data_IF_939843060137
#
_entry.id   IF_939843060137
#
_cell.length_a   1.000
_cell.length_b   1.000
_cell.length_c   1.000
_cell.angle_alpha   90.00
_cell.angle_beta   90.00
_cell.angle_gamma   90.00
#
_symmetry.space_group_name_H-M   'P 1'
#
loop_
_entity.id
_entity.type
_entity.pdbx_description
1 polymer ?
#
# COMPACT_ATOMS: atom_id res chain seq x y z
N UNK A 1 -43.59 -52.82 -2.05
CA UNK A 1 -43.54 -51.11 -2.27
C UNK A 1 -42.96 -50.68 -1.72
N UNK A 2 -42.30 -51.20 -0.49
CA UNK A 2 -41.34 -49.96 -0.17
C UNK A 2 -39.58 -49.83 -0.74
N UNK A 3 -39.39 -50.93 -1.21
CA UNK A 3 -38.09 -51.18 -2.33
C UNK A 3 -38.39 -50.63 -2.95
N UNK A 4 -39.43 -50.02 -3.96
CA UNK A 4 -39.46 -49.00 -5.17
C UNK A 4 -39.86 -47.46 -4.66
N UNK A 5 -40.21 -46.93 -3.64
CA UNK A 5 -40.58 -45.83 -2.89
C UNK A 5 -39.35 -45.39 -2.73
N UNK A 6 -38.15 -46.01 -2.23
CA UNK A 6 -37.08 -46.13 -1.99
C UNK A 6 -35.76 -45.57 -3.16
N UNK A 7 -36.27 -46.37 -4.05
CA UNK A 7 -35.67 -46.11 -5.15
C UNK A 7 -36.07 -44.76 -6.12
N UNK A 8 -37.32 -45.03 -6.24
CA UNK A 8 -37.83 -43.41 -6.70
C UNK A 8 -37.20 -42.27 -6.47
N UNK A 9 -37.49 -42.19 -4.57
CA UNK A 9 -36.98 -40.93 -4.40
C UNK A 9 -35.64 -41.08 -4.08
N UNK A 10 -34.59 -42.45 -4.36
CA UNK A 10 -32.95 -41.95 -4.37
C UNK A 10 -33.13 -41.37 -5.99
N UNK A 11 -33.84 -41.76 -7.25
CA UNK A 11 -33.38 -41.10 -8.28
C UNK A 11 -33.91 -39.93 -8.07
N UNK A 12 -35.07 -39.54 -7.63
CA UNK A 12 -35.61 -38.19 -7.75
C UNK A 12 -34.79 -37.03 -6.87
N UNK A 13 -34.05 -37.59 -5.62
CA UNK A 13 -32.98 -36.99 -4.97
C UNK A 13 -31.83 -36.58 -5.91
N UNK A 14 -31.30 -37.43 -6.63
CA UNK A 14 -30.31 -37.61 -7.79
C UNK A 14 -30.26 -36.41 -8.49
N UNK A 15 -31.42 -36.13 -9.23
CA UNK A 15 -32.00 -35.28 -10.01
C UNK A 15 -32.01 -33.58 -9.36
N UNK A 16 -32.78 -34.11 -8.14
CA UNK A 16 -32.71 -32.36 -8.07
C UNK A 16 -31.72 -32.04 -6.88
N UNK A 17 -30.93 -33.13 -6.19
CA UNK A 17 -29.70 -32.75 -5.64
C UNK A 17 -28.40 -32.07 -6.40
N UNK A 18 -28.68 -32.65 -7.87
CA UNK A 18 -27.70 -31.91 -8.97
C UNK A 18 -26.28 -32.22 -8.68
N UNK A 19 -25.89 -33.50 -8.18
CA UNK A 19 -24.89 -34.34 -7.73
C UNK A 19 -23.52 -33.99 -8.78
N UNK A 20 -22.32 -33.30 -9.07
CA UNK A 20 -21.47 -33.13 -10.45
C UNK A 20 -21.31 -31.76 -11.02
N UNK A 21 -22.32 -31.09 -10.53
CA UNK A 21 -21.97 -29.35 -11.73
C UNK A 21 -20.92 -28.62 -10.35
N UNK A 22 -19.95 -28.92 -10.40
CA UNK A 22 -18.83 -27.99 -9.86
C UNK A 22 -18.13 -26.97 -11.31
N UNK A 23 -18.45 -25.65 -10.17
CA UNK A 23 -17.82 -24.87 -11.39
C UNK A 23 -16.46 -24.60 -10.51
N UNK A 24 -15.61 -23.75 -11.51
CA UNK A 24 -14.32 -23.55 -11.16
C UNK A 24 -14.25 -21.65 -10.79
N UNK A 25 -14.24 -21.19 -9.44
CA UNK A 25 -14.35 -19.99 -8.96
C UNK A 25 -12.92 -19.25 -10.37
N UNK A 26 -13.81 -18.03 -11.19
CA UNK A 26 -12.68 -17.66 -11.72
C UNK A 26 -11.87 -16.55 -10.90
N UNK A 27 -10.87 -15.62 -11.36
CA UNK A 27 -10.03 -15.10 -10.49
C UNK A 27 -10.38 -14.02 -11.01
N UNK A 28 -10.80 -13.03 -9.66
CA UNK A 28 -11.80 -11.81 -10.60
C UNK A 28 -10.78 -10.70 -9.41
N UNK A 29 -9.81 -10.78 -9.37
CA UNK A 29 -8.59 -9.84 -8.49
C UNK A 29 -8.28 -8.76 -9.30
N UNK A 30 -7.86 -7.87 -8.59
CA UNK A 30 -7.32 -6.64 -9.84
C UNK A 30 -8.03 -6.24 -10.95
N UNK A 31 -8.87 -6.23 -11.06
CA UNK A 31 -10.08 -6.08 -12.42
C UNK A 31 -11.10 -4.97 -11.66
N UNK A 32 -11.86 -3.83 -12.36
CA UNK A 32 -13.32 -3.59 -12.35
C UNK A 32 -14.44 -4.57 -11.86
N UNK A 33 -14.57 -3.75 -10.94
CA UNK A 33 -16.11 -4.38 -10.33
C UNK A 33 -16.92 -4.65 -11.84
N UNK A 34 -17.27 -3.96 -12.55
CA UNK A 34 -18.27 -4.31 -13.77
C UNK A 34 -17.47 -6.04 -14.28
N UNK A 35 -16.31 -5.56 -15.09
CA UNK A 35 -15.74 -6.52 -15.33
C UNK A 35 -15.59 -8.03 -14.31
N UNK A 36 -15.29 -7.79 -13.39
CA UNK A 36 -15.28 -8.60 -12.37
C UNK A 36 -17.04 -9.48 -11.99
N UNK A 37 -18.30 -8.93 -12.32
CA UNK A 37 -19.42 -9.54 -12.52
C UNK A 37 -19.80 -9.77 -13.24
N UNK A 38 -18.98 -9.45 -14.84
CA UNK A 38 -19.61 -10.15 -16.10
C UNK A 38 -19.00 -11.37 -15.70
N UNK A 39 -17.79 -11.40 -15.88
CA UNK A 39 -16.62 -12.94 -15.55
C UNK A 39 -17.30 -13.91 -14.86
N UNK A 40 -17.96 -13.32 -13.42
CA UNK A 40 -18.75 -14.31 -12.43
C UNK A 40 -20.14 -14.48 -13.38
N UNK A 41 -20.88 -14.00 -13.72
CA UNK A 41 -21.82 -14.23 -14.27
C UNK A 41 -21.61 -15.31 -15.46
N UNK A 42 -20.56 -14.93 -16.47
CA UNK A 42 -20.26 -15.84 -17.65
C UNK A 42 -19.79 -17.13 -16.81
N UNK A 43 -19.39 -17.24 -16.19
CA UNK A 43 -18.88 -18.56 -14.84
C UNK A 43 -20.37 -19.01 -14.29
N UNK A 44 -21.21 -18.86 -14.29
CA UNK A 44 -22.65 -19.15 -13.63
C UNK A 44 -22.95 -18.96 -12.43
N UNK A 45 -21.65 -17.89 -11.53
CA UNK A 45 -21.53 -17.81 -10.67
C UNK A 45 -22.48 -16.01 -10.01
N UNK A 46 -22.70 -15.70 -8.74
CA UNK A 46 -23.10 -14.72 -8.40
C UNK A 46 -21.95 -13.68 -7.58
N UNK A 47 -22.04 -12.66 -7.76
CA UNK A 47 -21.26 -11.42 -6.69
C UNK A 47 -21.63 -10.84 -6.09
N UNK A 48 -21.41 -10.73 -4.38
CA UNK A 48 -21.76 -9.47 -3.66
C UNK A 48 -20.26 -8.88 -3.13
N UNK A 49 -20.59 -7.07 -3.29
CA UNK A 49 -19.63 -6.11 -2.73
C UNK A 49 -20.30 -6.46 -0.96
N UNK A 50 -18.84 -7.28 -0.21
CA UNK A 50 -19.01 -7.20 1.12
C UNK A 50 -18.33 -6.37 2.23
N UNK A 51 -17.74 -5.76 1.75
CA UNK A 51 -16.62 -4.82 2.16
C UNK A 51 -15.77 -3.75 0.83
N UNK A 52 -15.49 -2.42 1.45
CA UNK A 52 -14.52 -1.71 0.89
C UNK A 52 -13.19 -1.44 1.71
N UNK A 53 -11.86 -1.66 1.69
CA UNK A 53 -11.01 -0.96 1.67
C UNK A 53 -10.27 -0.09 0.92
N UNK A 54 -9.56 0.63 2.00
CA UNK A 54 -8.69 1.91 0.72
C UNK A 54 -7.21 1.05 0.58
N UNK A 55 -6.50 0.74 -0.43
CA UNK A 55 -5.33 0.89 -0.96
C UNK A 55 -4.90 1.54 -1.88
N UNK A 56 -4.28 1.92 -1.77
CA UNK A 56 -3.44 3.38 -2.57
C UNK A 56 -2.90 2.62 -3.63
N UNK A 57 -2.42 1.49 -3.80
CA UNK A 57 -1.55 0.51 -5.32
C UNK A 57 -2.58 0.07 -6.46
N UNK A 58 -4.35 0.31 -5.29
CA UNK A 58 -4.87 -0.37 -6.60
C UNK A 58 -5.96 0.48 -6.84
N UNK A 59 -6.82 0.61 -8.19
CA UNK A 59 -7.62 1.82 -8.69
C UNK A 59 -8.66 1.43 -7.82
N UNK A 60 -9.16 2.69 -7.61
CA UNK A 60 -10.74 2.69 -7.23
C UNK A 60 -11.96 1.87 -7.61
N UNK A 61 -12.49 1.27 -6.94
CA UNK A 61 -13.56 -0.02 -7.37
C UNK A 61 -12.81 -0.77 -8.35
N UNK A 62 -12.04 -1.29 -8.10
CA UNK A 62 -11.48 -2.17 -8.42
C UNK A 62 -11.69 -4.01 -7.21
N UNK A 63 -11.27 -4.77 -7.18
CA UNK A 63 -11.49 -6.03 -6.57
C UNK A 63 -10.27 -6.08 -5.70
N UNK A 64 -10.40 -6.21 -5.07
CA UNK A 64 -9.01 -5.86 -4.13
C UNK A 64 -8.77 -7.95 -3.52
N UNK A 65 -9.87 -8.38 -3.20
CA UNK A 65 -9.81 -9.96 -2.41
C UNK A 65 -11.47 -10.02 -2.82
N UNK A 66 -10.86 -11.84 -3.30
CA UNK A 66 -12.36 -12.18 -3.01
C UNK A 66 -12.35 -14.26 -2.38
N UNK A 67 -13.49 -13.93 -2.09
CA UNK A 67 -13.99 -15.42 -1.17
C UNK A 67 -15.26 -16.05 -1.89
N UNK A 68 -14.81 -17.13 -2.55
CA UNK A 68 -13.77 -18.42 -2.69
C UNK A 68 -12.47 -17.99 -3.48
N UNK A 69 -11.34 -18.35 -2.84
CA UNK A 69 -10.13 -18.08 -3.55
C UNK A 69 -10.53 -18.95 -5.26
N UNK A 70 -9.93 -17.90 -6.37
CA UNK A 70 -9.45 -18.18 -7.64
C UNK A 70 -9.23 -19.95 -7.77
N UNK A 71 -9.72 -20.80 -8.26
CA UNK A 71 -9.55 -22.15 -8.49
C UNK A 71 -10.49 -23.26 -7.62
N UNK A 72 -10.91 -22.51 -6.74
CA UNK A 72 -12.38 -23.20 -6.10
C UNK A 72 -12.79 -23.50 -6.55
N UNK A 73 -13.46 -24.98 -6.26
CA UNK A 73 -14.66 -25.36 -7.01
C UNK A 73 -15.97 -25.23 -6.15
N UNK A 74 -17.11 -24.74 -6.53
CA UNK A 74 -17.92 -24.54 -6.16
C UNK A 74 -19.12 -25.01 -7.26
N UNK A 75 -20.53 -24.88 -6.09
CA UNK A 75 -21.90 -25.04 -6.77
C UNK A 75 -22.91 -23.43 -7.94
N UNK A 76 -22.78 -24.56 -9.08
CA UNK A 76 -23.70 -23.31 -9.57
C UNK A 76 -24.57 -22.29 -8.41
N UNK A 77 -24.27 -20.87 -9.15
CA UNK A 77 -24.98 -19.88 -8.56
C UNK A 77 -24.26 -19.86 -6.78
N UNK A 78 -23.31 -20.15 -6.92
CA UNK A 78 -23.01 -19.50 -5.49
C UNK A 78 -22.66 -18.38 -5.21
N UNK A 79 -22.61 -17.83 -4.64
CA UNK A 79 -22.12 -16.11 -4.22
C UNK A 79 -20.89 -16.08 -4.10
N UNK A 80 -19.88 -15.56 -4.56
CA UNK A 80 -18.60 -14.73 -4.48
C UNK A 80 -18.49 -13.62 -3.55
N UNK A 81 -17.99 -13.15 -2.63
CA UNK A 81 -17.56 -12.21 -2.00
C UNK A 81 -16.55 -11.67 -2.41
N UNK A 82 -16.78 -10.18 -2.47
CA UNK A 82 -16.15 -9.77 -2.87
C UNK A 82 -15.64 -8.45 -2.15
N UNK A 83 -14.23 -7.89 -2.02
CA UNK A 83 -13.52 -6.66 -1.13
C UNK A 83 -13.69 -5.42 -2.43
N UNK A 84 -13.97 -4.49 -2.50
CA UNK A 84 -13.52 -3.56 -3.57
C UNK A 84 -12.34 -2.55 -3.09
N UNK A 85 -11.62 -2.21 -3.72
CA UNK A 85 -10.64 -0.84 -3.44
C UNK A 85 -12.13 0.50 -3.41
N UNK A 86 -11.88 0.85 -2.22
CA UNK A 86 -12.84 2.00 -2.03
C UNK A 86 -13.01 2.97 -3.03
N UNK A 87 -14.41 3.44 -3.31
CA UNK A 87 -14.61 4.17 -4.21
C UNK A 87 -14.23 5.68 -3.66
N UNK A 88 -15.05 5.98 -2.75
CA UNK A 88 -14.76 7.16 -1.79
C UNK A 88 -13.39 6.90 -0.40
N UNK A 89 -12.35 7.78 -0.14
CA UNK A 89 -11.81 7.64 0.82
C UNK A 89 -12.25 8.24 1.95
N UNK A 90 -11.28 7.51 2.79
CA UNK A 90 -12.37 8.11 4.34
C UNK A 90 -11.50 9.72 3.89
N UNK A 91 -12.05 10.60 5.42
CA UNK A 91 -12.14 12.03 5.39
C UNK A 91 -11.12 11.81 6.43
N UNK A 92 -10.09 12.63 7.04
CA UNK A 92 -9.40 13.00 8.09
C UNK A 92 -9.24 14.19 8.49
N UNK A 93 -9.19 14.42 9.77
CA UNK A 93 -8.32 15.90 9.80
C UNK A 93 -7.24 16.45 10.06
N UNK A 94 -6.86 17.36 9.10
CA UNK A 94 -5.58 18.11 9.39
C UNK A 94 -5.39 18.58 10.45
N UNK A 95 -4.22 17.85 11.11
CA UNK A 95 -3.59 18.53 12.76
C UNK A 95 -2.82 19.33 12.69
N UNK A 96 -2.51 20.37 13.45
CA UNK A 96 -1.62 21.17 13.85
C UNK A 96 0.12 20.74 13.87
N UNK A 97 0.69 20.53 12.77
CA UNK A 97 1.80 20.16 13.22
C UNK A 97 2.91 21.48 13.22
N UNK A 98 2.39 22.55 12.82
CA UNK A 98 3.43 24.02 13.02
C UNK A 98 4.21 24.18 14.12
N UNK A 99 5.27 24.45 14.36
CA UNK A 99 6.31 24.04 16.12
C UNK A 99 6.70 23.21 16.36
N UNK A 100 6.23 21.91 15.64
CA UNK A 100 6.49 20.67 15.89
C UNK A 100 7.99 20.13 15.27
N UNK A 101 8.73 19.46 15.82
CA UNK A 101 10.08 18.73 15.40
C UNK A 101 9.26 18.32 14.37
N UNK A 102 9.99 17.90 13.45
CA UNK A 102 10.36 16.70 12.25
C UNK A 102 9.55 15.45 12.74
N UNK A 103 10.76 14.75 13.77
CA UNK A 103 9.76 13.54 14.25
C UNK A 103 8.68 13.61 14.79
N UNK A 104 8.19 14.64 15.83
CA UNK A 104 7.03 14.66 16.46
C UNK A 104 5.75 15.13 14.92
N UNK A 105 6.06 15.80 13.55
CA UNK A 105 4.94 15.93 13.09
C UNK A 105 4.93 14.92 12.06
N UNK A 106 5.72 13.56 12.24
CA UNK A 106 6.01 12.51 11.41
C UNK A 106 5.13 11.20 12.47
N UNK A 107 5.12 11.35 13.66
CA UNK A 107 4.18 10.93 14.32
C UNK A 107 3.26 11.00 14.13
N UNK A 108 2.93 11.95 14.52
CA UNK A 108 1.51 13.13 14.40
C UNK A 108 0.54 12.56 12.68
N UNK A 109 1.41 12.97 11.80
CA UNK A 109 0.51 12.71 10.46
C UNK A 109 0.43 10.66 10.60
N UNK A 110 1.49 10.05 10.74
CA UNK A 110 1.40 8.68 11.20
C UNK A 110 -0.11 8.56 12.27
N UNK A 111 -0.52 8.84 12.86
CA UNK A 111 -1.88 8.80 14.05
C UNK A 111 -3.06 9.39 13.03
N UNK A 112 -3.38 10.13 12.60
CA UNK A 112 -4.19 10.42 11.61
C UNK A 112 -4.21 9.91 10.18
N UNK A 113 -3.32 8.71 10.02
CA UNK A 113 -3.61 7.98 8.79
C UNK A 113 -3.38 9.01 7.65
N UNK A 114 -2.29 9.84 7.81
CA UNK A 114 -1.52 10.92 6.50
C UNK A 114 0.17 10.30 6.46
N UNK A 115 0.18 10.50 5.58
CA UNK A 115 1.68 10.45 4.76
C UNK A 115 2.56 11.37 4.95
N UNK A 116 3.49 10.83 5.63
CA UNK A 116 4.99 12.57 5.41
C UNK A 116 5.36 12.19 3.81
N UNK A 117 5.37 13.63 3.22
CA UNK A 117 5.63 13.69 2.05
C UNK A 117 7.43 14.43 1.96
N UNK A 118 7.79 15.45 0.61
CA UNK A 118 8.90 15.83 1.47
C UNK A 118 9.18 16.83 2.26
N UNK A 119 10.30 16.86 2.62
CA UNK A 119 11.27 17.86 3.60
C UNK A 119 11.87 19.00 2.94
N UNK A 120 10.73 20.04 3.03
CA UNK A 120 11.47 21.58 2.24
C UNK A 120 12.29 22.55 3.42
N UNK A 121 13.41 22.04 2.78
CA UNK A 121 14.25 23.08 4.26
C UNK A 121 14.27 24.79 3.61
N UNK A 122 14.11 25.67 4.63
CA UNK A 122 14.26 26.73 4.47
C UNK A 122 15.07 27.85 5.13
N UNK A 123 15.61 28.74 5.61
CA UNK A 123 16.31 29.26 6.35
C UNK A 123 16.20 29.76 7.63
N UNK A 124 16.27 28.89 8.90
CA UNK A 124 15.59 29.42 10.47
C UNK A 124 16.67 29.35 10.95
N UNK A 125 16.70 29.76 12.61
CA UNK A 125 17.65 29.92 13.43
C UNK A 125 17.17 27.82 14.07
N UNK A 126 16.08 27.28 13.80
CA UNK A 126 15.81 26.54 14.57
C UNK A 126 15.96 25.07 13.36
N UNK A 127 16.68 24.12 12.98
CA UNK A 127 16.90 22.81 12.95
C UNK A 127 15.69 22.17 12.35
N UNK A 128 15.27 21.73 11.33
CA UNK A 128 14.06 20.39 11.96
C UNK A 128 12.67 21.04 12.35
N UNK A 129 12.29 22.14 12.65
CA UNK A 129 11.38 22.83 13.36
C UNK A 129 10.32 23.10 12.15
N UNK A 130 9.12 22.42 12.35
CA UNK A 130 7.92 22.36 11.18
C UNK A 130 7.43 24.04 10.93
N UNK A 131 8.02 24.95 10.24
CA UNK A 131 7.70 25.96 9.81
C UNK A 131 5.85 26.15 8.89
N UNK A 132 5.74 25.05 7.76
CA UNK A 132 4.51 25.18 7.45
C UNK A 132 3.86 23.63 6.98
N UNK A 133 2.96 23.45 6.94
CA UNK A 133 2.58 21.84 6.23
C UNK A 133 1.47 22.19 5.17
N UNK A 134 2.44 21.50 4.10
CA UNK A 134 1.88 21.73 2.51
C UNK A 134 0.97 20.45 2.11
N UNK A 135 -0.01 20.43 1.28
CA UNK A 135 -0.71 19.42 0.83
C UNK A 135 -0.23 19.24 -1.01
N UNK A 136 0.49 19.03 -1.99
CA UNK A 136 1.01 19.37 -2.82
C UNK A 136 1.65 20.95 -3.01
N UNK A 137 1.34 21.69 -3.64
CA UNK A 137 1.74 23.02 -3.83
C UNK A 137 1.00 24.08 -3.15
N UNK A 138 0.04 23.77 -1.68
CA UNK A 138 -0.57 24.70 -1.27
C UNK A 138 -0.58 24.21 0.10
N UNK A 139 -0.71 25.23 0.90
CA UNK A 139 -0.20 25.51 2.43
C UNK A 139 -2.35 25.19 2.57
N UNK A 140 -1.83 24.45 3.67
CA UNK A 140 -2.99 23.63 4.43
C UNK A 140 -3.21 23.83 6.01
N UNK A 141 -3.94 24.18 6.07
CA UNK A 141 -4.41 24.53 7.32
C UNK A 141 -5.30 23.30 8.61
N UNK A 142 -4.99 23.73 9.59
CA UNK A 142 -4.66 22.82 10.88
C UNK A 142 -6.53 23.10 10.53
N UNK A 143 -7.09 21.73 11.26
CA UNK A 143 -8.96 21.72 10.75
C UNK A 143 -9.49 21.24 10.17
N UNK A 144 -9.22 21.39 8.48
CA UNK A 144 -9.50 21.06 7.00
C UNK A 144 -9.30 19.83 6.65
N UNK A 145 -10.95 19.10 6.33
CA UNK A 145 -11.11 18.08 5.85
C UNK A 145 -10.23 17.34 4.60
N UNK A 146 -8.89 16.55 4.73
CA UNK A 146 -8.67 15.68 3.88
C UNK A 146 -8.70 14.60 3.55
N UNK A 147 -8.45 13.76 3.01
CA UNK A 147 -8.47 12.07 2.37
C UNK A 147 -7.50 11.70 3.37
N UNK A 148 -7.89 10.30 3.65
CA UNK A 148 -6.82 9.97 4.38
C UNK A 148 -5.84 9.25 3.43
N UNK A 149 -4.52 9.09 3.89
CA UNK A 149 -3.31 8.55 3.31
C UNK A 149 -2.50 10.10 2.24
N UNK A 150 -3.44 11.40 2.38
CA UNK A 150 -2.88 12.33 1.86
C UNK A 150 -1.11 12.61 2.35
N UNK A 151 -0.64 12.46 1.33
CA UNK A 151 0.57 12.99 1.12
C UNK A 151 0.66 14.28 1.84
N UNK A 152 1.66 14.69 2.91
CA UNK A 152 1.70 16.15 3.60
C UNK A 152 3.30 16.61 3.67
N UNK A 153 3.26 17.61 2.48
CA UNK A 153 5.03 17.79 2.63
C UNK A 153 5.27 18.89 3.70
N UNK A 154 6.44 18.76 4.27
CA UNK A 154 6.95 19.73 5.66
C UNK A 154 7.73 20.76 4.98
N UNK A 155 7.45 22.04 5.27
CA UNK A 155 8.41 23.06 5.41
C UNK A 155 9.30 23.39 6.61
N UNK A 156 10.64 23.03 6.63
CA UNK A 156 11.33 22.38 7.85
C UNK A 156 12.39 23.95 7.90
N UNK A 157 12.46 24.22 9.07
CA UNK A 157 14.22 25.32 9.19
C UNK A 157 14.98 24.66 9.48
N UNK A 158 15.82 25.36 8.89
CA UNK A 158 17.75 25.05 8.46
C UNK A 158 18.17 26.22 9.28
N UNK A 159 19.07 26.35 10.04
CA UNK A 159 20.04 26.54 10.49
C UNK A 159 21.37 26.62 9.40
N UNK A 160 22.15 27.18 8.59
CA UNK A 160 23.44 27.39 8.20
C UNK A 160 24.50 26.30 8.93
N UNK A 161 24.65 26.52 10.16
CA UNK A 161 25.62 25.86 10.99
C UNK A 161 25.06 24.71 11.20
N UNK A 162 24.25 24.17 10.94
CA UNK A 162 23.74 22.87 11.57
C UNK A 162 22.90 22.51 10.33
N UNK A 163 23.67 22.33 9.51
CA UNK A 163 22.52 21.65 7.75
C UNK A 163 23.52 20.41 7.20
N UNK A 164 23.89 19.65 7.70
CA UNK A 164 24.71 18.68 7.36
C UNK A 164 24.02 17.06 7.83
N UNK A 165 24.33 16.40 7.07
CA UNK A 165 23.86 14.61 7.60
C UNK A 165 23.96 13.77 6.41
N UNK A 166 23.90 12.27 6.78
CA UNK A 166 24.48 11.52 6.41
C UNK A 166 23.79 10.34 5.18
N UNK A 167 24.02 10.02 4.50
CA UNK A 167 23.29 9.39 3.70
C UNK A 167 23.09 7.61 4.34
N UNK A 168 21.93 7.33 4.88
CA UNK A 168 21.96 6.08 5.99
C UNK A 168 21.86 4.84 5.13
N UNK A 169 22.59 3.51 5.62
CA UNK A 169 22.46 2.41 4.62
C UNK A 169 21.12 1.61 5.21
N UNK A 170 20.23 1.88 3.83
CA UNK A 170 18.89 1.28 3.86
C UNK A 170 18.71 -0.04 3.03
N UNK A 171 19.75 -0.71 2.57
CA UNK A 171 20.01 -2.13 1.96
C UNK A 171 19.74 -2.51 3.05
N UNK A 172 18.56 -3.88 2.14
CA UNK A 172 18.15 -5.02 3.11
C UNK A 172 16.96 -4.49 3.87
N UNK A 173 16.60 -3.59 4.02
CA UNK A 173 15.43 -2.44 4.28
C UNK A 173 14.11 -2.76 3.42
N UNK A 174 12.71 -3.22 3.78
CA UNK A 174 11.50 -3.13 3.19
C UNK A 174 11.66 -1.79 2.96
N UNK A 175 10.52 -1.49 1.83
CA UNK A 175 10.35 0.09 1.19
C UNK A 175 9.63 1.18 2.40
N UNK A 176 9.12 0.52 3.38
CA UNK A 176 8.43 1.57 4.29
C UNK A 176 9.59 1.86 5.06
N UNK A 177 10.28 1.05 5.63
CA UNK A 177 11.37 1.05 6.99
C UNK A 177 12.86 1.97 6.32
N UNK A 178 12.55 1.68 4.69
CA UNK A 178 13.89 2.66 3.81
C UNK A 178 13.45 4.48 4.24
N UNK A 179 11.93 4.52 3.25
CA UNK A 179 11.83 6.29 3.48
C UNK A 179 11.62 6.36 4.87
N UNK A 180 11.70 5.64 5.70
CA UNK A 180 12.08 5.90 7.02
C UNK A 180 13.07 6.44 8.12
N UNK A 181 14.03 5.43 7.40
CA UNK A 181 15.31 6.20 7.73
C UNK A 181 16.03 7.19 7.01
N UNK A 182 15.62 7.09 5.99
CA UNK A 182 16.00 8.47 5.05
C UNK A 182 15.13 9.90 5.63
N UNK A 183 14.20 9.64 5.99
CA UNK A 183 13.28 10.65 6.62
C UNK A 183 14.01 11.43 7.74
N UNK A 184 14.13 9.94 8.81
CA UNK A 184 14.73 10.34 10.00
C UNK A 184 16.20 10.74 9.77
N UNK A 185 17.22 10.69 8.83
CA UNK A 185 18.33 11.44 8.43
C UNK A 185 18.13 12.76 7.65
N UNK A 186 16.73 13.35 7.98
CA UNK A 186 16.12 14.66 7.13
C UNK A 186 17.29 14.74 5.45
N UNK A 187 16.88 13.41 4.82
CA UNK A 187 16.50 13.29 2.99
C UNK A 187 15.85 12.81 2.98
N UNK A 188 15.53 13.38 1.83
CA UNK A 188 14.19 12.90 0.71
C UNK A 188 14.47 11.75 0.03
N UNK A 189 13.53 11.20 -0.79
CA UNK A 189 13.00 10.25 -1.91
C UNK A 189 12.83 10.92 -3.21
N UNK A 190 13.56 10.85 -4.08
CA UNK A 190 13.61 11.82 -5.62
C UNK A 190 12.84 10.06 -6.25
N UNK A 191 13.14 9.00 -6.35
CA UNK A 191 12.42 7.71 -6.68
C UNK A 191 12.69 6.55 -5.86
N UNK A 192 11.48 5.82 -6.25
CA UNK A 192 11.60 4.42 -5.87
C UNK A 192 11.44 3.76 -7.47
N UNK A 193 12.64 2.50 -7.67
CA UNK A 193 12.59 2.22 -9.10
C UNK A 193 12.70 0.52 -8.35
N UNK A 194 11.41 -0.32 -8.83
CA UNK A 194 11.40 -1.43 -8.71
C UNK A 194 12.39 -2.09 -9.97
N UNK A 195 13.17 -3.61 -9.72
CA UNK A 195 13.83 -3.91 -10.71
C UNK A 195 12.62 -4.72 -11.38
N UNK A 196 13.68 -5.32 -12.67
CA UNK A 196 12.61 -6.55 -13.07
C UNK A 196 11.78 -7.62 -13.08
N UNK A 197 12.40 -8.27 -12.10
CA UNK A 197 12.23 -9.23 -11.07
C UNK A 197 10.42 -8.83 -10.13
N UNK A 198 10.46 -7.61 -10.06
CA UNK A 198 9.19 -7.59 -9.13
C UNK A 198 7.90 -6.70 -10.18
N UNK A 199 6.93 -7.88 -10.39
CA UNK A 199 6.08 -7.68 -11.32
C UNK A 199 4.75 -7.80 -10.90
N UNK A 200 4.26 -8.55 -9.50
CA UNK A 200 3.55 -8.56 -9.05
C UNK A 200 3.20 -7.17 -8.04
N UNK A 201 1.66 -6.84 -7.20
CA UNK A 201 1.57 -6.06 -5.82
C UNK A 201 2.52 -6.91 -5.14
N UNK A 202 2.29 -8.37 -4.61
CA UNK A 202 3.07 -9.29 -4.02
C UNK A 202 4.55 -8.76 -3.93
N UNK A 203 5.23 -9.39 -5.30
CA UNK A 203 6.59 -8.63 -5.01
C UNK A 203 6.85 -7.54 -4.72
N UNK A 204 6.16 -6.63 -4.69
CA UNK A 204 6.62 -4.91 -4.50
C UNK A 204 6.32 -4.97 -2.68
N UNK A 205 5.79 -5.74 -2.29
CA UNK A 205 5.66 -5.78 -0.81
C UNK A 205 6.40 -6.68 0.15
N UNK A 206 7.00 -7.46 -1.06
CA UNK A 206 8.62 -8.38 -0.40
C UNK A 206 9.84 -7.83 -0.66
N UNK A 207 9.72 -6.81 -1.57
CA UNK A 207 11.17 -6.10 -2.23
C UNK A 207 11.30 -5.68 -0.91
N UNK A 208 12.86 -6.07 -1.58
CA UNK A 208 13.71 -4.76 -0.75
C UNK A 208 15.20 -4.29 -0.92
N UNK A 209 15.48 -3.07 -0.34
CA UNK A 209 16.34 -2.29 -1.26
C UNK A 209 17.64 -2.58 -1.61
N UNK A 210 18.56 -2.97 -2.56
CA UNK A 210 19.38 -3.54 -2.79
C UNK A 210 20.62 -2.88 -3.02
N UNK A 211 20.21 -1.34 -3.54
CA UNK A 211 21.04 0.01 -3.86
C UNK A 211 20.18 1.57 -3.60
N UNK A 212 21.35 2.24 -3.24
CA UNK A 212 20.62 3.41 -3.01
C UNK A 212 21.56 4.48 -3.71
N UNK A 213 21.51 5.13 -4.17
CA UNK A 213 22.10 6.23 -4.98
C UNK A 213 21.83 7.65 -4.68
N UNK A 214 22.71 8.77 -4.40
CA UNK A 214 23.99 8.64 -3.80
C UNK A 214 24.24 7.03 -2.90
N UNK A 215 25.47 6.47 -3.00
CA UNK A 215 26.09 5.51 -1.84
C UNK A 215 26.10 5.81 -0.65
N UNK A 216 25.59 4.94 0.52
CA UNK A 216 25.98 4.96 1.89
C UNK A 216 26.77 5.47 1.97
N UNK A 217 27.18 6.60 2.34
CA UNK A 217 28.53 7.38 3.41
C UNK A 217 28.52 7.91 4.07
N UNK A 218 29.86 7.83 5.30
CA UNK A 218 29.88 8.95 6.40
C UNK A 218 30.40 10.19 6.03
N UNK A 219 30.69 10.19 4.90
CA UNK A 219 30.87 11.99 4.06
C UNK A 219 29.56 12.81 4.58
N UNK A 220 29.40 13.90 5.14
CA UNK A 220 28.12 14.63 5.47
C UNK A 220 27.86 15.08 3.75
N UNK A 221 26.38 15.08 3.55
CA UNK A 221 25.74 15.75 2.96
C UNK A 221 24.56 16.82 3.35
N UNK A 222 24.06 17.76 2.14
CA UNK A 222 23.13 18.68 2.59
C UNK A 222 21.89 17.19 3.01
N UNK A 223 20.99 18.33 4.23
CA UNK A 223 19.81 17.75 4.63
C UNK A 223 18.87 18.82 3.28
N UNK A 224 17.87 17.54 3.28
CA UNK A 224 16.79 17.87 2.11
C UNK A 224 17.45 17.39 0.88
N UNK A 225 18.51 16.66 0.78
CA UNK A 225 19.28 15.66 -0.48
C UNK A 225 18.31 14.94 -1.03
N UNK A 226 17.98 14.53 -2.05
CA UNK A 226 17.54 13.57 -2.41
C UNK A 226 18.33 12.28 -2.97
N UNK A 227 17.83 10.93 -2.62
CA UNK A 227 18.32 9.37 -2.62
C UNK A 227 17.50 8.67 -3.74
N UNK A 228 17.76 7.96 -3.64
CA UNK A 228 16.96 7.06 -5.42
C UNK A 228 17.04 5.38 -4.81
N UNK A 229 16.01 4.68 -4.30
CA UNK A 229 16.00 3.31 -3.94
C UNK A 229 15.75 2.58 -4.76
N UNK A 230 16.46 1.54 -5.05
CA UNK A 230 16.29 0.62 -5.99
C UNK A 230 15.84 -0.75 -5.29
N UNK A 231 14.83 -1.33 -5.77
CA UNK A 231 14.47 -2.44 -4.78
C UNK A 231 13.78 -4.33 -5.91
N UNK A 232 14.28 -4.67 -5.29
CA UNK A 232 14.25 -6.05 -6.25
C UNK A 232 13.82 -7.29 -4.95
N UNK A 233 13.53 -8.54 -5.51
CA UNK A 233 13.12 -9.66 -5.18
C UNK A 233 14.57 -10.64 -4.77
N UNK A 234 15.28 -10.18 -5.63
CA UNK A 234 16.34 -11.76 -5.94
C UNK A 234 16.95 -11.08 -4.62
N UNK A 235 17.30 -12.32 -3.78
CA UNK A 235 17.52 -12.45 -2.64
C UNK A 235 19.07 -12.67 -2.39
N UNK A 236 19.77 -12.86 -3.91
CA UNK A 236 21.31 -13.09 -4.21
C UNK A 236 22.15 -11.50 -4.11
N UNK A 237 20.61 -10.83 -4.16
CA UNK A 237 21.54 -9.70 -4.08
C UNK A 237 21.07 -8.60 -2.63
N UNK A 238 20.84 -9.29 -1.76
CA UNK A 238 20.49 -8.73 -0.43
C UNK A 238 22.08 -8.98 0.26
N UNK A 239 22.29 -7.81 1.15
CA UNK A 239 23.15 -7.21 1.55
C UNK A 239 23.45 -8.75 2.75
N UNK A 240 24.74 -9.15 2.43
CA UNK A 240 25.14 -10.26 3.60
C UNK A 240 24.93 -9.37 5.28
N UNK A 241 24.15 -9.54 5.91
CA UNK A 241 24.45 -9.25 7.51
C UNK A 241 25.88 -9.74 8.05
N UNK A 242 26.48 -8.85 8.20
CA UNK A 242 28.11 -8.92 8.92
C UNK A 242 27.51 -9.14 10.20
N UNK A 243 26.99 -10.21 10.87
CA UNK A 243 27.32 -10.53 12.04
C UNK A 243 28.48 -9.99 13.02
N UNK A 244 28.30 -8.80 14.09
CA UNK A 244 28.65 -8.26 14.73
C UNK A 244 28.79 -9.20 15.83
#
# INVERSE_FOLDING_TARGET
MATVIIGASAIFLHFVTRHNQELTVPDLTSMPLSSARFDAEQAGLRTEVVDSVYVRRLKRGYVFKQDPIPGSKVKKGRRISLTINAVTPKKVTMPNLVGYSMRQAKAELSTWGLVLGRLIYVSDIATNNVLKQLKGNHEIEAGEEIESESVIDLVLGLNPEDNTTSIPDVRGLKLNSAIDAVHENSLNIARVIYEKDVKTSEDSISAFVWRVVPEPSELPCLMGEEVKLYLTTDIARKPVELAL
#
